data_IF_697545212479
#
_entry.id   IF_697545212479
#
_cell.length_a   1.000
_cell.length_b   1.000
_cell.length_c   1.000
_cell.angle_alpha   90.00
_cell.angle_beta   90.00
_cell.angle_gamma   90.00
#
_symmetry.space_group_name_H-M   'P 1'
#
loop_
_entity.id
_entity.type
_entity.pdbx_description
1 polymer ?
#
# COMPACT_ATOMS: atom_id res chain seq x y z
N UNK A 1 -21.96 -34.22 28.54
CA UNK A 1 -22.29 -32.50 28.61
C UNK A 1 -21.17 -31.92 27.92
N UNK A 2 -20.34 -33.04 27.09
CA UNK A 2 -18.58 -32.51 26.30
C UNK A 2 -18.80 -31.94 24.76
N UNK A 3 -19.74 -32.79 24.22
CA UNK A 3 -20.39 -32.41 23.17
C UNK A 3 -20.87 -31.11 22.54
N UNK A 4 -21.56 -30.67 23.59
CA UNK A 4 -21.85 -29.19 23.38
C UNK A 4 -20.86 -28.07 23.23
N UNK A 5 -19.90 -28.62 24.22
CA UNK A 5 -18.88 -27.20 24.08
C UNK A 5 -17.95 -27.18 22.68
N UNK A 6 -17.81 -28.32 22.28
CA UNK A 6 -17.02 -28.96 21.12
C UNK A 6 -18.29 -28.44 19.86
N UNK A 7 -18.97 -28.30 19.74
CA UNK A 7 -19.71 -27.80 18.82
C UNK A 7 -20.07 -26.07 18.89
N UNK A 8 -20.06 -25.65 19.95
CA UNK A 8 -20.07 -24.59 20.27
C UNK A 8 -18.65 -23.61 19.54
N UNK A 9 -17.68 -24.17 19.91
CA UNK A 9 -16.34 -24.06 19.83
C UNK A 9 -16.10 -24.10 17.99
N UNK A 10 -16.81 -25.28 17.63
CA UNK A 10 -16.45 -25.20 16.31
C UNK A 10 -17.42 -24.26 15.36
N UNK A 11 -18.43 -23.81 16.05
CA UNK A 11 -19.14 -22.96 15.24
C UNK A 11 -18.72 -21.84 15.50
N UNK A 12 -18.30 -21.10 16.47
CA UNK A 12 -17.30 -20.14 16.87
C UNK A 12 -15.87 -19.83 16.09
N UNK A 13 -15.22 -20.96 15.90
CA UNK A 13 -14.15 -21.26 14.78
C UNK A 13 -14.88 -20.61 13.80
N UNK A 14 -16.09 -21.28 12.86
CA UNK A 14 -16.19 -21.08 11.75
C UNK A 14 -16.52 -19.47 11.11
N UNK A 15 -17.36 -18.97 12.85
CA UNK A 15 -17.44 -18.02 12.66
C UNK A 15 -16.82 -16.87 12.27
N UNK A 16 -15.49 -17.21 13.14
CA UNK A 16 -14.22 -16.46 12.88
C UNK A 16 -13.14 -16.66 11.83
N UNK A 17 -13.63 -17.51 11.06
CA UNK A 17 -13.01 -18.20 9.93
C UNK A 17 -13.93 -17.50 8.66
N UNK A 18 -15.20 -17.20 8.93
CA UNK A 18 -16.10 -16.20 8.11
C UNK A 18 -15.72 -14.75 7.95
N UNK A 19 -14.27 -14.35 8.53
CA UNK A 19 -14.19 -13.23 8.56
C UNK A 19 -13.01 -12.39 7.84
N UNK A 20 -12.56 -13.81 7.22
CA UNK A 20 -11.19 -13.21 5.88
C UNK A 20 -11.49 -14.22 4.78
N UNK A 21 -12.53 -13.85 4.13
CA UNK A 21 -13.00 -13.97 2.59
C UNK A 21 -11.98 -12.33 1.81
N UNK A 22 -10.63 -12.80 1.80
CA UNK A 22 -10.11 -12.07 0.79
C UNK A 22 -8.66 -12.28 0.64
N UNK A 23 -8.58 -13.27 -0.50
CA UNK A 23 -7.90 -13.61 -1.64
C UNK A 23 -7.65 -15.04 -2.07
N UNK A 24 -8.18 -15.50 -3.49
CA UNK A 24 -6.56 -15.12 -4.14
C UNK A 24 -7.29 -16.42 -5.19
N UNK A 25 -7.12 -15.56 -6.74
CA UNK A 25 -6.40 -16.14 -7.90
C UNK A 25 -7.18 -17.20 -8.51
N UNK A 26 -7.24 -17.33 -10.22
CA UNK A 26 -6.34 -18.14 -11.33
C UNK A 26 -6.82 -17.33 -12.32
N UNK A 27 -5.79 -17.06 -13.00
CA UNK A 27 -4.53 -17.34 -14.33
C UNK A 27 -4.66 -17.90 -15.40
N UNK A 28 -4.28 -16.81 -16.43
CA UNK A 28 -3.99 -17.22 -17.61
C UNK A 28 -3.19 -16.39 -18.25
N UNK A 29 -2.47 -17.14 -18.64
CA UNK A 29 -1.08 -16.89 -19.99
C UNK A 29 -0.81 -15.68 -20.72
N UNK A 30 -0.19 -14.50 -20.45
CA UNK A 30 0.25 -13.84 -21.93
C UNK A 30 1.79 -12.90 -21.42
N UNK A 31 2.59 -13.46 -21.55
CA UNK A 31 3.92 -12.34 -22.04
C UNK A 31 3.76 -10.87 -21.75
N UNK A 32 4.64 -10.34 -21.04
CA UNK A 32 5.36 -8.94 -21.02
C UNK A 32 6.20 -8.64 -19.56
N UNK A 33 6.95 -8.14 -19.92
CA UNK A 33 8.30 -7.55 -18.86
C UNK A 33 7.85 -7.48 -17.76
N UNK A 34 8.81 -7.65 -16.93
CA UNK A 34 9.96 -6.86 -15.62
C UNK A 34 9.32 -5.78 -15.11
N UNK A 35 8.62 -5.96 -14.02
CA UNK A 35 8.96 -5.30 -12.87
C UNK A 35 7.87 -6.18 -11.70
N UNK A 36 9.16 -6.62 -10.91
CA UNK A 36 8.71 -8.12 -9.76
C UNK A 36 9.16 -7.56 -8.52
N UNK A 37 8.89 -7.06 -7.10
CA UNK A 37 9.09 -6.79 -5.32
C UNK A 37 10.05 -8.25 -5.44
N UNK A 38 11.53 -7.70 -5.32
CA UNK A 38 12.17 -8.79 -4.65
C UNK A 38 12.18 -8.67 -2.74
N UNK A 39 10.89 -9.68 -3.02
CA UNK A 39 10.13 -10.37 -1.39
C UNK A 39 11.61 -10.90 -0.65
N UNK A 40 12.29 -10.02 0.32
CA UNK A 40 13.18 -10.82 0.94
C UNK A 40 12.48 -11.60 2.76
N UNK A 41 12.30 -12.23 2.18
CA UNK A 41 12.08 -12.99 3.44
C UNK A 41 12.83 -12.43 4.70
N UNK A 42 12.07 -11.76 5.54
CA UNK A 42 11.63 -11.47 6.47
C UNK A 42 11.01 -12.59 7.72
N UNK A 43 11.41 -12.62 8.92
CA UNK A 43 10.65 -13.52 10.36
C UNK A 43 10.36 -12.21 10.66
N UNK A 44 8.84 -11.86 10.07
CA UNK A 44 7.85 -10.80 11.21
C UNK A 44 8.03 -11.02 12.72
N UNK A 45 8.49 -10.62 13.71
CA UNK A 45 8.44 -10.72 15.05
C UNK A 45 7.62 -9.18 15.28
N UNK A 46 6.60 -9.66 15.04
CA UNK A 46 4.99 -8.79 15.68
C UNK A 46 5.64 -7.75 17.10
N UNK A 47 6.67 -6.84 16.83
CA UNK A 47 7.16 -5.82 18.42
C UNK A 47 5.93 -4.76 18.10
N UNK A 48 4.95 -5.35 19.17
CA UNK A 48 3.19 -4.48 19.25
C UNK A 48 3.92 -2.92 19.37
N UNK A 49 5.23 -2.66 19.85
CA UNK A 49 5.39 -1.23 19.90
C UNK A 49 5.95 -0.45 18.62
N UNK A 50 6.27 -1.61 17.63
CA UNK A 50 6.69 -0.91 16.21
C UNK A 50 5.27 -0.28 15.31
N UNK A 51 4.01 -1.41 15.76
CA UNK A 51 2.76 -1.09 15.00
C UNK A 51 2.35 0.28 15.87
N UNK A 52 2.28 0.52 17.05
CA UNK A 52 2.08 1.61 17.64
C UNK A 52 2.43 3.06 17.02
N UNK A 53 3.82 2.98 16.88
CA UNK A 53 4.59 3.77 16.32
C UNK A 53 4.21 4.50 14.79
N UNK A 54 3.71 3.36 13.93
CA UNK A 54 3.25 3.25 12.70
C UNK A 54 2.08 3.74 12.30
N UNK A 55 0.88 3.42 13.16
CA UNK A 55 0.24 4.43 13.50
C UNK A 55 -0.29 5.93 13.71
N UNK A 56 0.70 6.26 14.43
CA UNK A 56 0.92 7.62 14.75
C UNK A 56 1.34 8.12 13.74
N UNK A 57 2.49 7.69 12.90
CA UNK A 57 2.87 8.21 11.65
C UNK A 57 1.72 8.29 10.32
N UNK A 58 1.17 7.15 10.07
CA UNK A 58 -0.31 7.19 9.61
C UNK A 58 -1.30 7.94 9.63
N UNK A 59 -0.92 8.59 11.11
CA UNK A 59 -2.18 9.74 11.38
C UNK A 59 -1.76 10.99 10.99
N UNK A 60 -0.61 11.29 11.37
CA UNK A 60 0.24 12.55 10.99
C UNK A 60 0.33 12.67 9.33
N UNK A 61 0.84 11.30 8.58
CA UNK A 61 0.89 11.69 7.03
C UNK A 61 -1.04 11.77 6.08
N UNK A 62 -1.69 11.40 6.78
CA UNK A 62 -2.82 11.27 6.32
C UNK A 62 -3.47 12.97 7.40
N UNK A 63 -3.04 13.47 8.40
CA UNK A 63 -3.58 14.61 9.11
C UNK A 63 -5.48 14.62 9.22
N UNK A 64 -5.24 13.16 10.00
CA UNK A 64 -6.64 12.74 10.39
C UNK A 64 -7.53 12.40 9.42
N UNK A 65 -7.66 12.47 8.18
CA UNK A 65 -8.49 12.07 6.95
C UNK A 65 -8.73 10.64 7.04
N UNK A 66 -10.10 10.58 7.03
CA UNK A 66 -10.74 8.74 7.13
C UNK A 66 -10.47 8.25 6.31
N UNK A 67 -10.56 8.84 5.23
CA UNK A 67 -10.60 8.42 3.93
C UNK A 67 -9.13 7.77 3.19
N UNK A 68 -8.08 8.47 3.53
CA UNK A 68 -6.44 7.84 4.00
C UNK A 68 -6.37 6.68 4.65
N UNK A 69 -6.83 7.12 6.13
CA UNK A 69 -6.44 6.26 6.93
C UNK A 69 -7.24 4.78 6.65
N UNK A 70 -7.99 4.89 6.26
CA UNK A 70 -8.55 3.59 5.92
C UNK A 70 -7.75 2.73 4.43
N UNK A 71 -7.31 3.57 3.32
CA UNK A 71 -6.58 2.82 2.52
C UNK A 71 -5.13 3.17 2.32
N UNK A 72 -4.46 2.05 3.15
CA UNK A 72 -3.24 1.47 3.63
C UNK A 72 -2.28 1.50 2.01
N UNK A 73 -3.23 0.71 1.48
CA UNK A 73 -2.22 0.43 0.23
C UNK A 73 -2.21 1.78 -0.83
N UNK A 74 -3.28 2.42 -0.87
CA UNK A 74 -3.13 3.63 -1.70
C UNK A 74 -2.11 4.47 -0.79
N UNK A 75 -1.76 4.80 0.34
CA UNK A 75 -1.19 5.78 0.89
C UNK A 75 0.67 5.43 0.56
N UNK A 76 0.56 3.63 0.85
CA UNK A 76 1.83 2.98 0.49
C UNK A 76 2.78 3.12 -0.77
N UNK A 77 1.46 2.93 -1.46
CA UNK A 77 1.60 3.22 -3.32
C UNK A 77 1.77 4.70 -3.55
N UNK A 78 1.77 5.95 -2.66
CA UNK A 78 1.40 7.41 -3.22
C UNK A 78 2.98 7.50 -2.07
N UNK A 79 3.26 7.28 -1.39
CA UNK A 79 4.57 6.98 -0.46
C UNK A 79 5.89 6.60 -1.48
N UNK A 80 5.77 5.49 -2.30
CA UNK A 80 6.66 4.49 -2.88
C UNK A 80 6.70 5.59 -4.57
N UNK A 81 5.86 6.62 -4.73
CA UNK A 81 5.84 6.95 -6.13
C UNK A 81 6.72 8.46 -5.73
N UNK A 82 6.65 8.81 -4.21
CA UNK A 82 7.24 10.16 -3.72
C UNK A 82 8.46 9.89 -3.93
N UNK A 83 8.52 8.74 -3.13
CA UNK A 83 10.18 8.63 -3.24
C UNK A 83 11.06 7.89 -4.48
N UNK A 84 10.41 7.98 -5.31
CA UNK A 84 10.88 8.02 -7.04
C UNK A 84 11.01 9.51 -7.46
N UNK A 85 10.22 10.53 -6.66
CA UNK A 85 10.06 12.03 -7.23
C UNK A 85 11.10 12.57 -6.29
N UNK A 86 11.51 12.25 -5.47
CA UNK A 86 12.08 13.14 -4.19
C UNK A 86 13.45 12.37 -4.34
N UNK A 87 14.65 12.94 -5.37
CA UNK A 87 15.93 12.57 -5.43
C UNK A 87 16.87 13.24 -4.36
N UNK A 88 16.17 14.10 -3.77
CA UNK A 88 17.47 14.87 -2.64
C UNK A 88 17.25 13.87 -1.25
N UNK A 89 16.02 13.57 -1.12
CA UNK A 89 15.25 12.89 0.03
C UNK A 89 15.09 14.15 1.33
N UNK A 90 14.84 15.21 0.61
CA UNK A 90 14.29 16.82 1.74
C UNK A 90 12.92 16.48 1.86
N UNK A 91 12.38 15.24 1.35
CA UNK A 91 10.61 15.47 1.64
C UNK A 91 10.03 16.50 1.15
N UNK A 92 10.50 17.25 0.21
CA UNK A 92 9.19 18.23 -0.76
C UNK A 92 9.46 17.41 -2.25
N UNK A 93 8.87 18.25 -3.33
CA UNK A 93 8.62 17.79 -4.54
C UNK A 93 8.83 18.43 -5.22
N UNK A 94 10.34 19.70 -5.70
CA UNK A 94 10.46 20.69 -6.31
C UNK A 94 10.11 20.43 -8.06
N UNK A 95 9.65 21.73 -8.94
CA UNK A 95 9.25 21.59 -9.87
C UNK A 95 10.38 21.06 -11.10
N UNK A 96 11.54 21.08 -10.78
CA UNK A 96 12.77 20.06 -11.73
C UNK A 96 12.58 18.82 -11.56
N UNK A 97 12.40 18.65 -9.83
CA UNK A 97 12.33 17.04 -10.05
C UNK A 97 10.76 16.62 -10.51
N UNK A 98 9.69 17.06 -10.34
CA UNK A 98 8.90 16.52 -10.90
C UNK A 98 9.06 16.48 -12.68
N UNK A 99 9.75 17.52 -13.50
CA UNK A 99 9.94 17.67 -14.39
C UNK A 99 10.61 16.99 -15.51
N UNK A 100 11.80 16.50 -14.50
CA UNK A 100 13.14 15.41 -14.77
C UNK A 100 12.39 13.69 -14.34
N UNK A 101 11.61 13.45 -13.82
CA UNK A 101 10.83 11.94 -13.61
C UNK A 101 9.70 12.32 -14.62
N UNK A 102 9.10 13.10 -14.93
CA UNK A 102 8.20 13.03 -16.69
C UNK A 102 8.77 12.63 -17.72
N UNK A 103 10.41 13.40 -17.38
CA UNK A 103 11.08 12.78 -18.93
C UNK A 103 11.89 11.81 -18.89
N UNK A 104 11.92 11.08 -17.76
CA UNK A 104 12.98 10.31 -18.05
C UNK A 104 12.56 8.85 -17.49
N UNK A 105 11.00 8.70 -17.23
CA UNK A 105 10.09 7.62 -16.09
C UNK A 105 9.00 7.75 -17.44
N UNK A 106 8.58 8.47 -17.58
CA UNK A 106 7.49 8.53 -17.95
C UNK A 106 7.30 8.97 -19.84
N UNK A 107 8.82 9.49 -20.26
CA UNK A 107 9.03 9.34 -21.50
C UNK A 107 8.10 10.56 -22.43
N UNK A 108 7.96 11.50 -21.83
CA UNK A 108 6.60 12.88 -21.46
C UNK A 108 7.85 13.99 -22.12
N UNK A 109 7.81 14.04 -23.52
CA UNK A 109 8.99 14.64 -24.43
C UNK A 109 8.27 16.11 -24.94
N UNK A 110 7.23 16.76 -25.18
CA UNK A 110 6.61 17.53 -25.31
C UNK A 110 4.85 18.26 -25.70
N UNK A 111 4.01 17.94 -24.22
CA UNK A 111 3.22 18.15 -24.22
C UNK A 111 2.00 19.00 -23.33
N UNK A 112 3.17 20.28 -23.28
CA UNK A 112 2.58 21.24 -22.26
C UNK A 112 0.74 21.79 -22.32
N UNK A 113 0.40 21.12 -22.36
CA UNK A 113 -1.41 21.18 -22.35
C UNK A 113 -1.14 21.38 -20.43
N UNK A 114 -1.38 22.61 -20.01
CA UNK A 114 -2.02 22.83 -18.84
C UNK A 114 -3.53 22.08 -18.83
N UNK A 115 -3.29 21.11 -17.41
CA UNK A 115 -4.34 20.68 -17.22
C UNK A 115 -5.13 21.93 -16.86
N UNK A 116 -6.39 22.18 -17.41
CA UNK A 116 -7.02 24.26 -17.18
C UNK A 116 -7.76 23.08 -15.65
N UNK A 117 -7.64 23.87 -14.49
CA UNK A 117 -8.60 23.12 -13.39
C UNK A 117 -10.03 23.57 -13.75
N UNK A 118 -10.98 22.56 -13.95
CA UNK A 118 -12.05 23.13 -13.79
C UNK A 118 -12.64 23.43 -12.98
#
# INVERSE_FOLDING_TARGET
>A
MRIGLVLYWCVFILHLCKANDGERTESREGRRAQWGPMVRSGSFMSDSAAAASNELILLEACNNDALCLQDHAGLEAITQLHRQLDDDANGNVDLSESDDFLREELQYDSGYEKRQRA
#
